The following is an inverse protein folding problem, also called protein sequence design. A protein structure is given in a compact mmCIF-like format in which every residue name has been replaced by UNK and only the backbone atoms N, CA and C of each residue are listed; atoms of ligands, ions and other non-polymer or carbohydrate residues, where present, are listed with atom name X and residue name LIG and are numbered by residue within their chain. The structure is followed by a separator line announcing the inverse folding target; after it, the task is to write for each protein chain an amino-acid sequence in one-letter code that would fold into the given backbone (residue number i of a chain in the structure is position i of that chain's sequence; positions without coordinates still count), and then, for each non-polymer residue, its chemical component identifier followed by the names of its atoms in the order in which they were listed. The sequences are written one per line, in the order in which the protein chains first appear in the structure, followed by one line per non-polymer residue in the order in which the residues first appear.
data_IF_208657325796
#
_entry.id   IF_208657325796
#
_cell.length_a   1.000
_cell.length_b   1.000
_cell.length_c   1.000
_cell.angle_alpha   90.00
_cell.angle_beta   90.00
_cell.angle_gamma   90.00
#
_symmetry.space_group_name_H-M   'P 1'
#
loop_
_entity.id
_entity.type
_entity.pdbx_description
1 polymer ?
#
# COMPACT_ATOMS: atom_id res chain seq x y z
N UNK A 1 -8.57 -7.96 10.23
CA UNK A 1 -9.37 -7.62 8.94
C UNK A 1 -8.24 -7.42 7.99
N UNK A 2 -7.84 -7.68 7.08
CA UNK A 2 -6.96 -7.87 5.94
C UNK A 2 -7.13 -6.69 4.97
N UNK A 3 -5.75 -6.67 3.90
CA UNK A 3 -6.02 -6.02 2.46
C UNK A 3 -5.04 -6.62 1.89
N UNK A 4 -5.79 -6.58 0.32
CA UNK A 4 -5.31 -6.96 -0.58
C UNK A 4 -5.46 -6.35 -1.76
N UNK A 5 -4.31 -6.29 -3.02
CA UNK A 5 -4.36 -6.14 -4.21
C UNK A 5 -6.12 -6.19 -5.09
N UNK A 6 -6.35 -5.26 -5.49
CA UNK A 6 -7.59 -5.74 -6.70
C UNK A 6 -6.92 -6.27 -7.70
N UNK A 7 -7.98 -6.91 -8.29
CA UNK A 7 -7.77 -7.02 -9.96
C UNK A 7 -7.51 -5.95 -11.04
N UNK A 8 -8.06 -4.30 -10.47
CA UNK A 8 -8.58 -3.14 -11.50
C UNK A 8 -7.42 -2.39 -11.52
N UNK A 9 -6.01 -2.66 -11.00
CA UNK A 9 -5.06 -2.27 -11.23
C UNK A 9 -3.64 -2.99 -11.97
N UNK A 10 -2.52 -2.37 -12.48
CA UNK A 10 -1.34 -3.11 -12.36
C UNK A 10 -0.05 -2.19 -12.45
N UNK A 11 1.11 -2.61 -11.24
CA UNK A 11 1.92 -1.76 -10.93
C UNK A 11 3.27 -2.33 -11.22
N UNK A 12 4.06 -1.39 -11.69
CA UNK A 12 5.54 -1.60 -11.65
C UNK A 12 6.81 -0.76 -11.25
N UNK A 13 7.59 -1.36 -10.94
CA UNK A 13 8.96 -0.73 -10.57
C UNK A 13 9.42 0.28 -11.66
N UNK A 14 9.58 1.13 -11.81
CA UNK A 14 9.89 2.36 -12.50
C UNK A 14 11.11 3.35 -11.89
N UNK A 15 12.64 3.15 -12.06
CA UNK A 15 14.00 3.77 -11.38
C UNK A 15 13.54 4.10 -9.80
N UNK A 16 12.94 2.84 -9.77
CA UNK A 16 12.81 2.59 -7.83
C UNK A 16 11.85 2.40 -7.53
N UNK A 17 11.08 3.74 -7.98
CA UNK A 17 9.23 3.96 -7.71
C UNK A 17 8.51 2.62 -7.98
N UNK A 18 7.37 2.76 -7.00
CA UNK A 18 6.24 1.84 -7.51
C UNK A 18 5.58 2.66 -8.30
N UNK A 19 5.20 2.61 -9.11
CA UNK A 19 3.61 3.19 -10.77
C UNK A 19 2.75 1.84 -11.00
N UNK A 20 1.86 2.43 -10.71
CA UNK A 20 0.33 1.69 -9.94
C UNK A 20 -0.57 2.48 -11.25
N UNK A 21 -1.03 1.65 -11.99
CA UNK A 21 -2.08 1.87 -13.48
C UNK A 21 -3.64 1.15 -12.67
N UNK A 22 -4.43 2.43 -12.54
CA UNK A 22 -6.20 1.87 -12.64
C UNK A 22 -6.56 1.81 -13.73
N UNK A 23 -6.78 0.19 -14.48
CA UNK A 23 -7.17 0.48 -15.44
C UNK A 23 -9.03 0.71 -15.39
N UNK A 24 -9.95 0.73 -14.70
CA UNK A 24 -11.26 1.15 -14.30
C UNK A 24 -11.08 2.37 -14.39
N UNK A 25 -10.15 3.34 -13.62
CA UNK A 25 -10.05 5.01 -13.56
C UNK A 25 -9.38 5.67 -14.08
N UNK A 26 -8.78 4.75 -15.46
CA UNK A 26 -7.50 5.58 -16.42
C UNK A 26 -6.45 6.41 -16.13
N UNK A 27 -5.77 6.16 -14.14
CA UNK A 27 -5.45 7.41 -13.81
C UNK A 27 -3.87 6.54 -12.93
N UNK A 28 -3.09 7.06 -13.18
CA UNK A 28 -2.10 6.71 -12.84
C UNK A 28 -1.25 6.93 -11.32
N UNK A 29 -0.43 6.55 -10.09
CA UNK A 29 -0.49 6.85 -9.42
C UNK A 29 1.12 6.56 -9.12
N UNK A 30 1.85 7.59 -8.45
CA UNK A 30 3.51 6.78 -7.91
C UNK A 30 3.15 6.76 -6.32
N UNK A 31 3.62 6.02 -6.35
CA UNK A 31 4.07 5.92 -4.24
C UNK A 31 5.48 6.36 -4.08
N UNK A 32 5.83 6.63 -2.82
CA UNK A 32 6.80 7.02 -2.40
C UNK A 32 7.41 5.92 -1.43
N UNK A 33 8.41 5.77 -0.80
CA UNK A 33 9.32 4.58 -0.47
C UNK A 33 8.63 4.21 0.57
N UNK A 34 7.65 4.67 1.96
CA UNK A 34 7.04 3.95 2.59
C UNK A 34 5.51 3.28 2.30
N UNK A 35 4.83 4.00 0.47
CA UNK A 35 3.70 3.34 -0.12
C UNK A 35 4.34 2.04 -0.45
N UNK A 36 5.79 2.40 -1.72
CA UNK A 36 6.12 1.31 -2.09
C UNK A 36 6.52 -0.10 -0.98
N UNK A 37 6.79 0.02 -0.03
CA UNK A 37 7.27 -1.01 0.73
C UNK A 37 5.48 -1.57 1.25
N UNK A 38 4.78 -0.79 1.38
CA UNK A 38 3.79 -1.63 2.00
C UNK A 38 2.96 -2.26 0.68
N UNK A 39 2.89 -1.78 -0.54
CA UNK A 39 2.96 -2.10 -1.93
C UNK A 39 3.20 -3.29 -2.08
N UNK A 40 4.54 -3.50 -1.65
CA UNK A 40 5.55 -4.99 -1.81
C UNK A 40 4.78 -6.03 -1.44
N UNK A 41 4.93 -5.51 0.00
CA UNK A 41 3.59 -6.78 0.94
C UNK A 41 2.74 -6.98 0.79
N UNK A 42 1.43 -6.10 0.05
CA UNK A 42 0.46 -7.00 -0.75
C UNK A 42 0.46 -7.79 -1.82
N UNK A 43 1.73 -7.16 -2.31
CA UNK A 43 1.78 -8.21 -3.75
C UNK A 43 1.81 -9.84 -3.28
N UNK A 44 2.54 -10.14 -2.20
CA UNK A 44 2.81 -11.39 -1.68
C UNK A 44 1.54 -11.15 -0.82
N UNK A 45 0.74 -11.17 -1.02
CA UNK A 45 -0.98 -11.42 -0.18
C UNK A 45 -1.33 -10.86 1.13
N UNK A 46 -2.37 -11.18 0.90
CA UNK A 46 -3.14 -10.75 2.20
C UNK A 46 -2.78 -10.06 3.75
N UNK A 47 -2.90 -8.88 4.11
CA UNK A 47 -1.82 -8.21 4.98
C UNK A 47 -2.48 -7.43 6.00
N UNK A 48 -2.71 -7.79 7.13
CA UNK A 48 -3.17 -6.67 7.90
C UNK A 48 -2.56 -5.27 8.41
N UNK A 49 -3.04 -4.58 8.95
CA UNK A 49 -2.56 -3.04 9.55
C UNK A 49 -1.53 -3.29 10.04
N UNK A 50 -1.42 -3.92 10.87
CA UNK A 50 -0.42 -4.41 12.47
C UNK A 50 0.97 -4.97 11.13
N UNK A 51 0.92 -6.05 10.33
CA UNK A 51 2.28 -6.69 9.81
C UNK A 51 2.38 -5.45 9.05
N UNK A 52 1.65 -4.40 8.20
CA UNK A 52 2.39 -3.31 7.65
C UNK A 52 3.20 -2.46 8.40
N UNK A 53 2.38 -1.90 9.36
CA UNK A 53 3.25 -1.25 10.40
C UNK A 53 4.45 -2.07 10.69
N UNK A 54 4.23 -3.08 11.37
CA UNK A 54 5.68 -3.69 11.49
C UNK A 54 6.89 -3.59 10.92
N UNK A 55 6.53 -4.03 9.47
CA UNK A 55 7.29 -3.99 8.53
C UNK A 55 7.85 -2.59 8.18
N UNK A 56 6.84 -0.99 8.18
CA UNK A 56 7.51 0.15 8.03
C UNK A 56 8.52 0.11 9.24
N UNK A 57 7.88 0.32 10.33
CA UNK A 57 8.91 -0.20 11.74
C UNK A 57 10.21 -0.11 11.91
N UNK A 58 9.93 -1.15 11.13
CA UNK A 58 11.69 -1.94 10.77
C UNK A 58 12.30 -1.70 10.37
N UNK A 59 12.11 -1.19 9.15
CA UNK A 59 12.71 -0.46 8.02
C UNK A 59 13.38 1.17 8.53
N UNK A 60 12.21 1.88 8.51
CA UNK A 60 12.20 3.42 9.31
C UNK A 60 12.14 3.34 10.57
N UNK A 61 13.19 4.72 10.99
CA UNK A 61 13.31 5.30 12.61
C UNK A 61 12.34 5.75 12.85
N UNK A 62 11.21 5.76 12.81
CA UNK A 62 9.59 6.78 13.06
C UNK A 62 8.92 5.92 14.16
N UNK A 63 8.32 6.52 14.65
CA UNK A 63 6.84 6.90 16.10
C UNK A 63 5.98 5.58 15.38
N UNK A 64 6.05 5.01 16.35
CA UNK A 64 4.46 3.28 16.27
C UNK A 64 3.27 4.07 16.14
N UNK A 65 2.93 5.10 16.44
CA UNK A 65 1.51 5.99 16.91
C UNK A 65 1.44 6.91 15.37
N UNK A 66 2.44 7.82 14.83
CA UNK A 66 2.23 8.47 13.44
C UNK A 66 2.79 6.90 12.47
N UNK A 67 3.35 5.95 12.70
CA UNK A 67 3.48 4.89 11.15
C UNK A 67 1.90 4.19 11.69
N UNK A 68 1.04 4.12 12.95
CA UNK A 68 -0.19 3.68 12.51
C UNK A 68 -1.10 4.64 12.14
N UNK A 69 -1.17 5.46 11.98
CA UNK A 69 -1.09 6.62 11.74
C UNK A 69 -1.61 6.81 10.05
N UNK A 70 -0.28 6.80 9.47
CA UNK A 70 0.11 7.30 8.30
C UNK A 70 -0.35 5.94 7.24
N UNK A 71 0.15 4.72 8.10
CA UNK A 71 -0.28 3.52 7.11
C UNK A 71 -1.84 3.34 7.39
N UNK A 72 -2.91 3.42 8.44
CA UNK A 72 -4.03 4.03 8.08
C UNK A 72 -4.60 5.07 6.84
N UNK A 73 -3.95 5.66 6.88
CA UNK A 73 -4.30 6.33 5.96
C UNK A 73 -4.47 6.83 4.84
N UNK A 74 -2.72 5.97 4.48
CA UNK A 74 -2.46 5.08 2.86
C UNK A 74 -3.34 4.01 2.37
N UNK A 75 -3.99 3.30 3.43
CA UNK A 75 -4.65 2.07 3.23
C UNK A 75 -5.91 2.94 3.11
N UNK A 76 -6.74 3.92 3.81
CA UNK A 76 -8.07 4.60 2.95
C UNK A 76 -8.02 4.64 1.74
N UNK A 77 -6.77 6.01 1.24
CA UNK A 77 -6.33 6.52 0.39
C UNK A 77 -6.29 5.38 -1.06
N UNK A 78 -6.06 4.25 -1.20
CA UNK A 78 -5.21 3.30 -1.99
C UNK A 78 -7.01 2.37 -1.95
N UNK A 79 -7.90 2.15 -0.96
CA UNK A 79 -9.08 2.22 -1.05
C UNK A 79 -9.99 2.61 -1.66
N UNK A 80 -9.96 4.30 -1.48
CA UNK A 80 -10.89 5.28 -2.22
C UNK A 80 -10.55 5.12 -3.70
N UNK A 81 -9.22 5.23 -3.92
CA UNK A 81 -8.83 4.68 -5.55
C UNK A 81 -8.98 3.30 -6.04
N UNK A 82 -9.47 2.31 -5.54
CA UNK A 82 -9.85 0.95 -5.77
C UNK A 82 -8.65 0.79 -6.30
N UNK A 83 -7.24 0.69 -5.57
CA UNK A 83 -6.65 0.03 -5.36
C UNK A 83 -6.04 -1.45 -5.39
N UNK A 84 -6.52 -1.45 -3.86
CA UNK A 84 -6.68 -2.31 -2.95
C UNK A 84 -8.24 -2.30 -2.17
N UNK A 85 -8.44 -3.70 -1.32
CA UNK A 85 -9.87 -3.71 -1.15
C UNK A 85 -9.57 -4.62 0.38
N UNK A 86 -10.48 -4.37 1.43
CA UNK A 86 -10.19 -5.68 2.87
C UNK A 86 -10.63 -7.48 2.13
N UNK A 87 -10.14 -7.43 2.92
CA UNK A 87 -10.71 -9.06 2.84
C UNK A 87 -11.04 -9.81 4.10
N UNK A 88 -11.46 -10.61 4.25
CA UNK A 88 -11.74 -11.82 5.43
C UNK A 88 -10.73 -12.38 5.67
#
# INVERSE_FOLDING_TARGET
MKYRLTSEQIASKVAGETVILNHSKGAYYGLDEVGGLVWDLLEKGPQTKEQLCEAVLAEYDVDKADCETDVEDLLKDLISERLIEQAD
#
